data_IF_893902729538
#
_entry.id   IF_893902729538
#
_cell.length_a   1.000
_cell.length_b   1.000
_cell.length_c   1.000
_cell.angle_alpha   90.00
_cell.angle_beta   90.00
_cell.angle_gamma   90.00
#
_symmetry.space_group_name_H-M   'P 1'
#
loop_
_entity.id
_entity.type
_entity.pdbx_description
1 polymer ?
#
# COMPACT_ATOMS: atom_id res chain seq x y z
N UNK A 1 7.63 -14.32 -28.33
CA UNK A 1 6.97 -14.49 -26.62
C UNK A 1 7.93 -13.40 -26.22
N UNK A 2 9.04 -12.29 -26.81
CA UNK A 2 9.53 -11.70 -26.14
C UNK A 2 8.63 -10.38 -26.38
N UNK A 3 7.89 -9.90 -26.94
CA UNK A 3 6.80 -8.66 -27.41
C UNK A 3 5.99 -9.27 -26.40
N UNK A 4 5.44 -10.32 -25.79
CA UNK A 4 4.25 -10.72 -24.41
C UNK A 4 5.24 -9.95 -23.30
N UNK A 5 6.91 -10.20 -23.23
CA UNK A 5 7.23 -10.18 -21.48
C UNK A 5 7.64 -8.31 -22.00
N UNK A 6 7.75 -7.81 -22.46
CA UNK A 6 7.78 -6.42 -22.76
C UNK A 6 6.13 -5.59 -22.32
N UNK A 7 5.19 -6.60 -22.72
CA UNK A 7 4.11 -5.67 -22.90
C UNK A 7 3.68 -6.21 -21.38
N UNK A 8 4.13 -7.17 -20.67
CA UNK A 8 3.63 -7.51 -19.55
C UNK A 8 4.02 -6.77 -18.24
N UNK A 9 5.48 -6.39 -18.55
CA UNK A 9 6.15 -5.52 -17.90
C UNK A 9 5.41 -4.56 -17.58
N UNK A 10 4.96 -3.84 -18.83
CA UNK A 10 4.11 -2.21 -18.44
C UNK A 10 3.00 -2.39 -17.95
N UNK A 11 2.24 -3.60 -17.92
CA UNK A 11 0.90 -3.59 -17.78
C UNK A 11 1.16 -4.25 -16.10
N UNK A 12 2.25 -4.77 -15.82
CA UNK A 12 2.19 -4.85 -14.30
C UNK A 12 2.64 -3.51 -13.86
N UNK A 13 3.31 -3.12 -14.23
CA UNK A 13 3.44 -1.25 -13.66
C UNK A 13 2.15 -0.97 -12.98
N UNK A 14 1.15 -0.75 -14.41
CA UNK A 14 0.28 -0.12 -14.80
C UNK A 14 -0.79 -0.64 -13.54
N UNK A 15 -0.67 -2.10 -13.25
CA UNK A 15 -2.07 -2.80 -12.31
C UNK A 15 -1.09 -2.26 -11.09
N UNK A 16 -0.12 -2.40 -10.41
CA UNK A 16 0.67 -2.30 -9.29
C UNK A 16 0.09 -0.62 -9.08
N UNK A 17 0.66 -0.03 -9.70
CA UNK A 17 -0.05 1.76 -9.78
C UNK A 17 -0.75 1.97 -9.28
N UNK A 18 -2.46 1.01 -9.28
CA UNK A 18 -3.68 0.79 -8.98
C UNK A 18 -3.94 0.08 -8.19
N UNK A 19 -3.22 -0.56 -7.33
CA UNK A 19 -2.93 -1.47 -6.10
C UNK A 19 -3.65 -0.36 -5.19
N UNK A 20 -4.23 -0.82 -4.24
CA UNK A 20 -3.87 -0.71 -2.49
C UNK A 20 -3.29 -1.62 -1.75
N UNK A 21 -2.77 -1.46 -0.81
CA UNK A 21 -2.25 -2.48 0.25
C UNK A 21 -3.27 -2.26 1.83
N UNK A 22 -3.92 -2.88 2.54
CA UNK A 22 -4.72 -3.09 3.29
C UNK A 22 -4.02 -3.99 4.39
N UNK A 23 -4.59 -3.04 5.60
CA UNK A 23 -4.54 -3.83 7.11
C UNK A 23 -5.39 -2.59 7.98
N UNK A 24 -6.63 -3.40 8.22
CA UNK A 24 -7.81 -2.72 8.97
C UNK A 24 -7.62 -4.11 10.34
N UNK A 25 -7.04 -4.63 11.08
CA UNK A 25 -7.24 -5.86 12.32
C UNK A 25 -6.86 -4.40 13.49
N UNK A 26 -7.49 -5.24 14.40
CA UNK A 26 -7.71 -4.18 15.51
C UNK A 26 -6.38 -4.48 15.66
N UNK A 27 -5.82 -5.56 16.28
CA UNK A 27 -4.51 -6.28 16.64
C UNK A 27 -3.39 -5.77 15.89
N UNK A 28 -3.86 -4.82 14.45
CA UNK A 28 -2.14 -4.53 14.15
C UNK A 28 -1.43 -3.94 15.07
N UNK A 29 0.17 -3.73 14.89
CA UNK A 29 0.86 -3.25 15.16
C UNK A 29 1.99 -2.32 14.39
N UNK A 30 3.07 -1.50 14.86
CA UNK A 30 3.46 -0.65 14.39
C UNK A 30 4.31 -1.37 13.44
N UNK A 31 5.05 -2.50 13.94
CA UNK A 31 5.65 -3.65 12.98
C UNK A 31 5.13 -3.78 11.70
N UNK A 32 4.35 -4.14 11.98
CA UNK A 32 2.80 -4.62 10.58
C UNK A 32 2.81 -3.46 9.85
N UNK A 33 2.68 -2.51 10.15
CA UNK A 33 2.12 -1.30 9.51
C UNK A 33 3.85 -0.78 8.36
N UNK A 34 5.23 -0.98 9.05
CA UNK A 34 5.80 -0.34 8.83
C UNK A 34 6.26 -1.75 7.34
N UNK A 35 6.08 -2.89 7.69
CA UNK A 35 6.35 -4.16 6.64
C UNK A 35 4.93 -3.67 5.83
N UNK A 36 4.05 -3.21 5.91
CA UNK A 36 3.28 -2.57 4.46
C UNK A 36 3.67 -1.90 3.92
N UNK A 37 4.60 -0.91 4.73
CA UNK A 37 4.48 0.20 3.59
C UNK A 37 5.77 0.07 3.13
N UNK A 38 6.86 -1.12 3.52
CA UNK A 38 7.54 -1.28 2.91
C UNK A 38 7.35 -2.46 1.40
N UNK A 39 6.49 -3.24 1.36
CA UNK A 39 5.85 -4.17 0.44
C UNK A 39 5.10 -2.84 -0.37
N UNK A 40 4.23 -1.78 0.07
CA UNK A 40 3.82 -0.55 -1.40
C UNK A 40 5.28 -0.49 -1.68
N UNK A 41 6.41 -0.65 -2.07
CA UNK A 41 7.38 -0.54 -3.16
C UNK A 41 7.61 -1.59 -3.86
N UNK A 42 7.38 -2.29 -4.82
CA UNK A 42 8.38 -3.04 -5.70
C UNK A 42 9.24 -2.54 -6.64
N UNK A 43 9.68 -3.94 -7.19
CA UNK A 43 10.48 -3.45 -8.14
C UNK A 43 10.24 -2.70 -9.65
N UNK A 44 8.92 -2.81 -10.14
CA UNK A 44 8.31 -2.67 -11.18
C UNK A 44 7.51 -1.04 -10.74
N UNK A 45 7.43 -0.69 -9.49
CA UNK A 45 6.86 0.59 -8.85
C UNK A 45 6.09 0.11 -7.80
N UNK A 46 5.40 1.46 -7.09
CA UNK A 46 5.07 1.51 -5.79
C UNK A 46 3.49 1.62 -6.11
N UNK A 47 3.31 1.34 -5.13
CA UNK A 47 1.54 0.68 -5.06
C UNK A 47 0.55 2.44 -4.85
N UNK A 48 -0.51 2.55 -5.25
CA UNK A 48 -1.33 4.08 -5.15
C UNK A 48 -1.42 4.45 -3.70
N UNK A 49 -1.55 3.51 -2.91
CA UNK A 49 -2.17 3.75 -1.65
C UNK A 49 -2.05 2.75 -0.34
N UNK A 50 -1.91 2.74 0.90
CA UNK A 50 -1.76 2.09 1.97
C UNK A 50 -3.54 2.22 2.76
N UNK A 51 -4.02 1.44 2.97
CA UNK A 51 -5.09 1.81 3.64
C UNK A 51 -5.07 0.88 5.33
N UNK A 52 -4.79 1.66 6.16
CA UNK A 52 -4.54 1.20 7.55
C UNK A 52 -5.79 2.55 8.60
N UNK A 53 -6.03 1.57 9.84
CA UNK A 53 -6.20 2.41 11.06
C UNK A 53 -6.08 3.59 10.95
N UNK A 54 -6.67 4.57 11.56
CA UNK A 54 -6.55 6.10 11.93
C UNK A 54 -5.38 5.92 12.25
N UNK A 55 -5.06 5.37 13.59
CA UNK A 55 -4.16 5.64 14.37
C UNK A 55 -2.95 5.16 14.50
N UNK A 56 -2.79 4.40 13.00
CA UNK A 56 -1.53 4.09 11.96
C UNK A 56 -1.05 5.12 10.55
N UNK A 57 -1.86 6.02 10.73
CA UNK A 57 -2.12 6.71 9.56
C UNK A 57 -0.58 7.72 9.48
N UNK A 58 -0.25 8.19 10.79
CA UNK A 58 0.50 9.03 10.48
C UNK A 58 2.36 7.95 10.62
N UNK A 59 1.73 6.79 10.98
CA UNK A 59 3.03 6.14 11.26
C UNK A 59 3.16 5.73 9.73
N UNK A 60 2.53 5.57 9.00
CA UNK A 60 2.37 4.66 7.76
C UNK A 60 2.62 6.54 6.63
N UNK A 61 2.81 7.58 7.01
CA UNK A 61 3.07 8.55 6.17
C UNK A 61 4.43 9.16 6.62
N UNK A 62 5.03 8.94 7.88
CA UNK A 62 6.59 9.16 7.97
C UNK A 62 7.12 7.95 7.17
N UNK A 63 6.58 6.77 7.31
CA UNK A 63 7.59 5.10 7.02
C UNK A 63 7.40 5.57 5.76
N UNK A 64 6.06 5.78 5.05
CA UNK A 64 6.62 6.08 3.25
C UNK A 64 7.41 7.40 2.98
N UNK A 65 7.54 8.48 3.73
CA UNK A 65 8.44 9.66 3.41
C UNK A 65 9.51 9.48 3.75
N UNK A 66 10.01 8.60 4.35
CA UNK A 66 11.11 7.69 4.80
C UNK A 66 12.28 6.79 3.94
N UNK A 67 10.96 6.26 3.05
CA UNK A 67 11.41 5.40 2.01
C UNK A 67 11.17 5.81 1.13
N UNK A 68 11.45 7.30 0.87
CA UNK A 68 10.86 8.29 -0.52
C UNK A 68 9.57 8.05 -1.77
N UNK A 69 8.37 6.85 -1.18
CA UNK A 69 7.59 6.65 -1.71
C UNK A 69 6.33 7.88 -1.33
N UNK A 70 6.65 9.40 -1.07
CA UNK A 70 5.45 9.97 -1.46
C UNK A 70 4.40 10.18 -1.98
N UNK A 71 4.78 10.06 -2.87
CA UNK A 71 3.00 9.53 -4.40
C UNK A 71 2.71 8.33 -3.73
N UNK A 72 2.81 7.71 -3.07
CA UNK A 72 1.87 6.19 -2.28
C UNK A 72 0.83 7.15 -1.18
N UNK A 73 -0.14 7.15 -1.45
CA UNK A 73 -1.30 7.82 -0.56
C UNK A 73 -1.75 6.87 0.50
N UNK A 74 -1.79 7.68 1.91
CA UNK A 74 -2.22 6.78 3.01
C UNK A 74 -3.88 7.35 3.47
N UNK A 75 -4.72 5.93 3.25
CA UNK A 75 -6.23 6.27 3.55
C UNK A 75 -6.23 5.59 5.11
N UNK A 76 -7.13 6.14 5.81
CA UNK A 76 -7.55 5.94 7.46
C UNK A 76 -8.88 5.14 6.70
N UNK A 77 -8.76 4.68 7.50
CA UNK A 77 -10.25 3.73 7.54
C UNK A 77 -10.56 3.15 8.85
N UNK A 78 -11.63 2.91 8.94
CA UNK A 78 -11.78 1.64 9.78
C UNK A 78 -12.74 0.28 9.37
N UNK A 79 -12.32 -0.62 10.22
CA UNK A 79 -13.10 -2.06 9.37
C UNK A 79 -14.53 -2.22 10.71
N UNK A 80 -15.56 -2.45 10.02
CA UNK A 80 -16.58 -2.89 10.91
C UNK A 80 -17.14 -3.85 10.39
N UNK A 81 -16.90 -5.11 10.95
CA UNK A 81 -17.67 -6.35 10.29
C UNK A 81 -18.85 -5.93 11.07
N UNK A 82 -19.68 -6.98 10.08
CA UNK A 82 -20.82 -6.85 9.87
C UNK A 82 -20.91 -5.74 8.76
N UNK A 83 -20.09 -4.94 8.27
CA UNK A 83 -20.52 -3.73 7.15
C UNK A 83 -21.46 -2.68 7.57
N UNK A 84 -21.57 -2.01 8.74
CA UNK A 84 -21.88 -0.67 9.18
C UNK A 84 -21.31 -0.36 10.57
N UNK A 85 -21.03 0.91 10.75
CA UNK A 85 -20.89 1.55 11.93
C UNK A 85 -21.44 1.42 12.66
#
# INVERSE_FOLDING_TARGET
MNAVNDNSEALAQQAIGLMELTSLNADDTQERIIALCQRALTPVGDVAAVCVLPRFAGLARRTLDNLRARDVKVVAAVNFPGGSP
#
